data_IF_979891490268
#
_entry.id   IF_979891490268
#
_cell.length_a   1.000
_cell.length_b   1.000
_cell.length_c   1.000
_cell.angle_alpha   90.00
_cell.angle_beta   90.00
_cell.angle_gamma   90.00
#
_symmetry.space_group_name_H-M   'P 1'
#
loop_
_entity.id
_entity.type
_entity.pdbx_description
1 polymer ?
#
# COMPACT_ATOMS: atom_id res chain seq x y z
N UNK A 1 6.42 12.82 -2.20
CA UNK A 1 7.33 12.28 -1.49
C UNK A 1 7.00 12.03 0.07
N UNK A 2 7.12 11.17 1.19
CA UNK A 2 6.63 10.95 1.95
C UNK A 2 7.59 11.00 2.77
N UNK A 3 7.46 12.11 4.34
CA UNK A 3 8.67 11.62 5.22
C UNK A 3 7.84 11.70 6.56
N UNK A 4 8.79 10.70 7.12
CA UNK A 4 8.65 10.38 8.63
C UNK A 4 9.74 10.88 9.59
N UNK A 5 9.21 11.17 10.59
CA UNK A 5 10.80 12.41 11.85
C UNK A 5 10.30 11.90 12.67
N UNK A 6 11.14 11.31 13.22
CA UNK A 6 11.01 11.30 15.04
C UNK A 6 9.57 10.49 15.39
N UNK A 7 9.13 9.48 14.61
CA UNK A 7 7.88 8.48 14.85
C UNK A 7 8.27 7.93 16.37
N UNK A 8 6.93 7.78 17.16
CA UNK A 8 6.74 7.06 18.43
C UNK A 8 5.38 6.77 18.38
N UNK A 9 5.21 4.91 18.51
CA UNK A 9 3.69 4.34 19.14
C UNK A 9 4.45 3.47 19.85
N UNK A 10 3.45 3.48 21.30
CA UNK A 10 3.55 2.81 21.97
C UNK A 10 2.07 2.12 22.74
N UNK A 11 2.13 0.55 22.72
CA UNK A 11 0.54 -0.05 23.18
C UNK A 11 0.41 -0.36 24.74
N UNK A 12 0.65 0.31 25.95
CA UNK A 12 0.78 -0.02 27.00
C UNK A 12 2.23 -0.11 27.36
N UNK A 13 2.94 -1.21 27.32
CA UNK A 13 4.35 -1.46 28.14
C UNK A 13 5.15 -1.79 26.75
N UNK A 14 4.28 -1.76 25.50
CA UNK A 14 5.01 -2.58 24.15
C UNK A 14 5.20 -1.12 23.70
N UNK A 15 6.66 -0.70 23.04
CA UNK A 15 7.26 0.50 22.08
C UNK A 15 6.88 -0.48 20.60
N UNK A 16 6.17 -0.28 19.93
CA UNK A 16 5.72 -1.00 18.45
C UNK A 16 6.68 0.04 17.80
N UNK A 17 6.80 1.28 17.97
CA UNK A 17 7.97 2.00 17.09
C UNK A 17 8.65 3.47 17.77
N UNK A 18 10.15 3.24 17.52
CA UNK A 18 10.42 4.09 18.24
C UNK A 18 11.34 4.60 17.77
N UNK A 19 11.15 5.91 17.80
CA UNK A 19 12.08 7.33 17.14
C UNK A 19 12.23 7.15 15.76
N UNK A 20 11.55 6.44 14.98
CA UNK A 20 11.47 6.23 13.45
C UNK A 20 11.37 7.16 12.43
N UNK A 21 12.45 7.02 11.92
CA UNK A 21 13.00 8.35 10.25
C UNK A 21 13.34 7.45 9.20
N UNK A 22 12.36 8.30 8.17
CA UNK A 22 12.76 7.63 6.78
C UNK A 22 11.97 8.76 6.04
N UNK A 23 12.34 8.68 4.45
CA UNK A 23 12.27 9.37 3.59
C UNK A 23 11.59 8.45 2.63
N UNK A 24 10.59 8.38 1.90
CA UNK A 24 10.56 7.57 0.27
C UNK A 24 10.19 8.77 -0.71
N UNK A 25 11.03 8.55 -1.76
CA UNK A 25 11.19 9.36 -2.68
C UNK A 25 10.12 9.31 -3.58
N UNK A 26 9.69 10.46 -4.24
CA UNK A 26 8.33 10.66 -5.09
C UNK A 26 8.64 9.81 -6.27
N UNK A 27 7.30 8.78 -6.61
CA UNK A 27 7.20 7.85 -7.92
C UNK A 27 8.41 6.93 -7.96
N UNK A 28 8.91 6.33 -7.07
CA UNK A 28 9.52 5.72 -6.23
C UNK A 28 8.81 4.05 -5.48
N UNK A 29 9.64 3.17 -5.95
CA UNK A 29 8.94 1.84 -4.82
C UNK A 29 9.97 1.75 -3.68
N UNK A 30 8.97 2.33 -2.37
CA UNK A 30 10.24 2.26 -1.13
C UNK A 30 9.24 0.82 -0.50
N UNK A 31 10.29 -0.03 0.21
CA UNK A 31 9.79 -1.70 0.70
C UNK A 31 10.04 -1.45 2.07
N UNK A 32 9.23 -1.61 3.34
CA UNK A 32 9.23 -1.71 4.33
C UNK A 32 9.83 -3.19 4.48
N UNK A 33 10.55 -3.80 5.47
CA UNK A 33 10.74 -5.22 5.67
C UNK A 33 11.38 -5.54 7.50
N UNK A 34 11.45 -6.15 8.07
CA UNK A 34 11.42 -6.85 8.85
C UNK A 34 10.85 -8.16 9.45
N UNK A 35 11.54 -8.36 10.32
CA UNK A 35 10.70 -9.83 11.65
C UNK A 35 9.61 -9.16 11.75
N UNK A 36 8.62 -10.82 12.11
CA UNK A 36 7.33 -10.49 12.82
C UNK A 36 7.67 -10.05 13.79
N UNK A 37 6.47 -8.75 13.99
CA UNK A 37 6.96 -7.70 15.60
C UNK A 37 7.47 -6.15 14.98
N UNK A 38 8.08 -6.14 13.67
CA UNK A 38 9.21 -5.32 13.93
C UNK A 38 8.37 -3.66 13.59
N UNK A 39 7.54 -3.91 14.03
CA UNK A 39 6.32 -2.42 13.78
C UNK A 39 6.06 -1.94 12.66
N UNK A 40 6.40 -3.32 11.55
CA UNK A 40 6.10 -2.21 10.00
C UNK A 40 3.96 -2.08 9.74
N UNK A 41 3.35 -3.09 9.97
CA UNK A 41 2.08 -2.51 9.76
C UNK A 41 1.52 -1.26 10.96
N UNK A 42 2.24 -1.04 12.52
CA UNK A 42 2.07 -0.24 13.27
C UNK A 42 2.20 1.22 12.19
N UNK A 43 3.42 1.13 11.24
CA UNK A 43 4.18 2.63 10.77
C UNK A 43 2.85 2.98 9.94
N UNK A 44 2.70 1.75 8.74
CA UNK A 44 1.49 1.64 7.96
C UNK A 44 0.31 2.40 8.64
N UNK A 45 -0.10 2.40 9.55
CA UNK A 45 -1.25 2.01 10.20
C UNK A 45 -1.18 3.89 10.51
N UNK A 46 -0.34 3.95 11.13
CA UNK A 46 0.21 5.54 11.02
C UNK A 46 0.25 6.66 10.33
N UNK A 47 0.76 6.05 8.90
CA UNK A 47 0.82 6.60 7.99
C UNK A 47 -0.90 7.16 6.73
N UNK A 48 -1.81 5.86 7.44
CA UNK A 48 -2.95 5.62 6.46
C UNK A 48 -3.72 6.62 7.74
N UNK A 49 -3.39 6.95 8.81
CA UNK A 49 -4.32 7.75 9.69
C UNK A 49 -5.39 7.06 10.55
N UNK A 50 -5.20 5.88 10.45
CA UNK A 50 -5.65 4.55 11.31
C UNK A 50 -5.86 4.72 12.90
N UNK A 51 -4.06 5.03 13.31
CA UNK A 51 -3.61 4.73 13.99
C UNK A 51 -2.86 6.41 14.67
N UNK A 52 -2.93 7.07 15.43
CA UNK A 52 -2.14 7.92 16.10
C UNK A 52 -0.88 7.44 16.48
N UNK A 53 0.16 8.49 15.82
CA UNK A 53 1.48 8.38 16.67
C UNK A 53 1.48 9.13 18.15
N UNK A 54 2.18 8.99 18.83
CA UNK A 54 2.58 9.74 20.08
C UNK A 54 3.19 10.54 20.33
N UNK A 55 4.49 10.63 19.37
CA UNK A 55 4.91 11.87 18.52
C UNK A 55 5.44 11.73 17.52
N UNK A 56 6.67 12.49 16.96
CA UNK A 56 6.86 12.65 15.82
C UNK A 56 6.05 13.36 14.55
N UNK A 57 6.29 13.50 13.51
CA UNK A 57 5.62 14.41 12.55
C UNK A 57 5.42 12.93 11.23
N UNK A 58 4.23 13.16 10.46
CA UNK A 58 4.24 12.61 8.86
C UNK A 58 4.12 13.51 7.72
N UNK A 59 4.40 13.70 7.02
CA UNK A 59 4.71 15.34 5.73
C UNK A 59 4.26 14.44 4.25
N UNK A 60 3.45 14.67 3.78
CA UNK A 60 3.28 14.54 2.39
C UNK A 60 3.76 15.39 1.39
N UNK A 61 4.14 15.39 0.56
CA UNK A 61 5.08 16.55 -0.03
C UNK A 61 5.13 17.85 0.72
N UNK A 62 6.16 17.90 1.88
CA UNK A 62 5.89 19.11 2.55
C UNK A 62 4.73 19.53 3.56
N UNK A 63 3.64 18.70 3.18
CA UNK A 63 2.83 18.90 4.24
C UNK A 63 2.19 18.14 5.50
N UNK A 64 2.42 18.47 6.69
CA UNK A 64 1.97 17.55 7.68
C UNK A 64 0.57 16.65 7.85
N UNK A 65 0.38 16.06 7.51
CA UNK A 65 -0.38 14.72 7.73
C UNK A 65 -0.30 14.12 9.04
N UNK A 66 -0.07 14.42 9.87
CA UNK A 66 0.32 13.67 11.49
C UNK A 66 -1.45 13.61 12.67
N UNK A 67 -1.68 12.27 12.32
CA UNK A 67 -2.62 12.16 12.78
C UNK A 67 -4.28 12.40 12.23
N UNK A 68 -4.08 12.52 11.02
CA UNK A 68 -5.20 13.07 9.61
C UNK A 68 -6.14 11.70 9.98
N UNK A 69 -7.29 11.72 9.52
CA UNK A 69 -8.29 10.83 9.78
C UNK A 69 -8.21 10.34 8.15
N UNK A 70 -8.53 9.00 8.13
CA UNK A 70 -7.61 8.29 6.68
C UNK A 70 -8.99 8.68 5.62
N UNK A 71 -10.07 9.04 5.84
CA UNK A 71 -10.88 9.91 4.82
C UNK A 71 -9.70 11.63 4.06
N UNK A 72 -9.55 11.96 5.22
CA UNK A 72 -8.89 13.51 4.98
C UNK A 72 -7.90 12.84 3.92
N UNK A 73 -7.01 11.83 4.51
CA UNK A 73 -5.49 11.46 3.89
C UNK A 73 -6.04 11.10 2.48
N UNK A 74 -7.07 10.41 1.99
CA UNK A 74 -7.53 9.84 0.91
C UNK A 74 -7.51 11.23 -0.09
N UNK A 75 -8.13 12.35 0.48
CA UNK A 75 -8.38 13.88 0.21
C UNK A 75 -7.67 13.94 -0.51
N UNK A 76 -6.23 13.94 0.06
CA UNK A 76 -5.03 14.67 -0.24
C UNK A 76 -4.14 13.84 -0.83
N UNK A 77 -4.78 12.46 -1.20
CA UNK A 77 -4.18 11.65 -2.45
C UNK A 77 -3.37 10.17 -1.81
N UNK A 78 -3.61 9.90 -0.50
CA UNK A 78 -3.05 8.63 0.39
C UNK A 78 -4.02 7.62 -0.15
N UNK A 79 -3.64 6.22 -0.69
CA UNK A 79 -4.57 5.65 -0.87
C UNK A 79 -3.72 4.05 -0.28
N UNK A 80 -4.77 3.21 0.54
CA UNK A 80 -4.35 2.06 0.83
C UNK A 80 -5.17 1.07 0.56
N UNK A 81 -4.28 -0.56 0.11
CA UNK A 81 -4.76 -1.72 -0.23
C UNK A 81 -4.61 -2.13 1.35
N UNK A 82 -5.80 -2.77 1.74
CA UNK A 82 -6.34 -3.55 2.77
C UNK A 82 -5.48 -5.15 2.90
N UNK A 83 -4.95 -5.41 3.89
CA UNK A 83 -4.81 -6.61 4.32
C UNK A 83 -5.94 -7.74 4.30
N UNK A 84 -7.23 -7.39 4.45
CA UNK A 84 -8.58 -8.02 4.20
C UNK A 84 -8.96 -7.35 3.05
N UNK A 85 -9.68 -7.54 1.63
CA UNK A 85 -10.47 -7.51 0.78
C UNK A 85 -11.41 -6.82 1.71
N UNK A 86 -11.29 -5.31 1.49
CA UNK A 86 -12.57 -4.07 1.52
C UNK A 86 -12.96 -3.74 0.46
N UNK A 87 -13.70 -5.59 -0.71
CA UNK A 87 -14.34 -5.43 -2.46
C UNK A 87 -15.97 -6.01 -1.49
N UNK A 88 -16.47 -5.23 -2.51
CA UNK A 88 -17.95 -5.42 -2.64
C UNK A 88 -18.00 -6.93 -3.37
N UNK A 89 -18.16 -7.99 -2.89
CA UNK A 89 -18.46 -9.30 -3.33
C UNK A 89 -19.78 -9.51 -4.17
N UNK A 90 -20.58 -8.57 -3.63
CA UNK A 90 -21.91 -9.09 -4.53
C UNK A 90 -22.05 -7.88 -5.77
N UNK A 91 -21.23 -6.78 -5.71
CA UNK A 91 -20.89 -6.66 -7.45
C UNK A 91 -20.22 -7.31 -7.95
N UNK A 92 -20.32 -6.19 -9.10
CA UNK A 92 -19.35 -6.62 -10.43
C UNK A 92 -17.57 -5.91 -10.19
N UNK A 93 -16.84 -6.16 -10.95
CA UNK A 93 -15.76 -5.54 -10.51
C UNK A 93 -15.80 -3.91 -10.96
N UNK A 94 -16.52 -3.77 -12.33
CA UNK A 94 -16.99 -2.72 -12.51
C UNK A 94 -17.38 -2.02 -11.88
N UNK A 95 -18.53 -2.37 -10.85
CA UNK A 95 -19.12 -1.80 -10.12
C UNK A 95 -18.48 -0.82 -8.96
N UNK A 96 -17.45 -2.28 -8.46
CA UNK A 96 -16.71 -1.69 -7.32
C UNK A 96 -15.65 -0.13 -7.87
N UNK A 97 -15.03 -0.98 -8.76
CA UNK A 97 -14.43 0.49 -9.61
C UNK A 97 -14.66 1.40 -9.63
N UNK A 98 -16.06 2.10 -10.16
CA UNK A 98 -16.71 2.72 -10.45
C UNK A 98 -17.55 3.39 -9.41
N UNK A 99 -17.79 2.91 -8.25
CA UNK A 99 -18.06 3.26 -7.05
C UNK A 99 -16.91 4.32 -6.19
N UNK A 100 -15.61 4.19 -6.51
CA UNK A 100 -14.76 4.80 -6.33
C UNK A 100 -14.36 5.64 -7.21
N UNK A 101 -14.31 5.46 -8.32
CA UNK A 101 -14.51 6.85 -9.56
C UNK A 101 -15.57 8.28 -9.35
N UNK A 102 -16.45 7.48 -8.67
CA UNK A 102 -17.74 8.47 -8.45
C UNK A 102 -17.72 8.92 -6.94
N UNK A 103 -16.44 8.78 -5.93
CA UNK A 103 -16.44 9.39 -5.08
C UNK A 103 -15.66 10.73 -5.23
N UNK A 104 -14.70 10.78 -6.75
CA UNK A 104 -13.94 11.93 -6.55
C UNK A 104 -15.21 12.94 -7.33
N UNK A 105 -16.20 13.26 -7.31
CA UNK A 105 -17.09 14.09 -8.04
C UNK A 105 -17.93 14.92 -7.17
N UNK A 106 -18.22 15.86 -7.54
CA UNK A 106 -18.94 16.67 -6.38
C UNK A 106 -19.95 16.25 -6.06
N UNK A 107 -20.19 16.16 -4.32
CA UNK A 107 -21.02 15.71 -3.55
C UNK A 107 -22.86 16.22 -4.69
N UNK A 108 -23.06 16.95 -4.76
CA UNK A 108 -24.35 17.48 -5.93
C UNK A 108 -24.54 16.40 -6.54
N UNK A 109 -23.55 15.65 -7.30
CA UNK A 109 -23.83 14.74 -8.10
C UNK A 109 -24.01 13.10 -7.26
N UNK A 110 -24.08 12.65 -6.16
CA UNK A 110 -23.88 11.56 -5.42
C UNK A 110 -25.54 11.35 -5.57
N UNK A 111 -26.53 11.91 -5.91
CA UNK A 111 -28.23 11.74 -6.39
C UNK A 111 -28.38 11.57 -7.77
N UNK A 112 -27.67 11.85 -8.82
CA UNK A 112 -27.49 12.50 -10.19
C UNK A 112 -28.07 10.28 -10.36
N UNK A 113 -28.75 10.40 -11.29
CA UNK A 113 -29.37 9.09 -12.55
C UNK A 113 -27.33 8.74 -12.89
N UNK A 114 -27.93 7.09 -12.69
CA UNK A 114 -26.67 6.41 -13.48
C UNK A 114 -26.40 7.12 -14.89
N UNK A 115 -27.13 7.20 -15.85
CA UNK A 115 -27.14 7.38 -17.19
C UNK A 115 -26.00 8.72 -16.90
N UNK A 116 -26.33 9.69 -16.25
CA UNK A 116 -25.48 11.30 -16.19
C UNK A 116 -24.33 10.63 -15.36
N UNK A 117 -23.45 9.61 -15.46
CA UNK A 117 -22.39 9.70 -14.68
C UNK A 117 -21.47 8.90 -15.72
N UNK A 118 -21.55 9.38 -17.02
CA UNK A 118 -20.64 9.02 -18.09
C UNK A 118 -18.98 9.13 -18.13
N UNK A 119 -18.25 9.95 -17.56
CA UNK A 119 -17.18 10.43 -16.73
C UNK A 119 -16.78 9.24 -16.00
N UNK A 120 -17.40 9.03 -14.34
CA UNK A 120 -17.55 7.69 -13.69
C UNK A 120 -17.08 6.61 -14.31
N UNK A 121 -17.92 5.97 -15.19
CA UNK A 121 -17.82 5.06 -15.88
C UNK A 121 -16.82 4.61 -17.24
N UNK A 122 -16.68 5.82 -17.83
CA UNK A 122 -15.82 5.62 -18.49
C UNK A 122 -14.13 5.46 -17.74
N UNK A 123 -14.03 6.40 -17.02
CA UNK A 123 -12.82 6.02 -16.02
C UNK A 123 -12.73 5.12 -15.22
N UNK A 124 -13.66 4.46 -15.02
CA UNK A 124 -13.76 2.77 -14.24
C UNK A 124 -13.59 1.84 -15.56
N UNK A 125 -13.66 1.57 -16.49
CA UNK A 125 -13.40 0.97 -17.89
C UNK A 125 -12.50 0.75 -18.17
N UNK A 126 -11.83 2.50 -18.53
CA UNK A 126 -10.37 2.61 -18.84
C UNK A 126 -9.45 1.80 -17.61
N UNK A 127 -9.48 1.58 -16.70
CA UNK A 127 -9.01 1.71 -15.03
C UNK A 127 -9.04 -0.24 -15.61
N UNK A 128 -9.96 -0.78 -15.70
CA UNK A 128 -9.83 -2.05 -15.91
C UNK A 128 -9.33 -2.63 -17.13
N UNK A 129 -9.60 -1.70 -18.20
CA UNK A 129 -8.65 -2.45 -19.04
C UNK A 129 -7.06 -2.56 -18.85
N UNK A 130 -6.36 -0.86 -18.30
CA UNK A 130 -5.31 -0.99 -18.07
C UNK A 130 -4.77 -2.31 -16.78
N UNK A 131 -5.41 -2.75 -16.20
CA UNK A 131 -5.32 -3.61 -15.13
C UNK A 131 -5.83 -5.25 -15.32
N UNK A 132 -5.98 -5.29 -16.82
CA UNK A 132 -6.16 -6.55 -17.42
C UNK A 132 -7.30 -6.98 -17.00
N UNK A 133 -8.25 -6.21 -16.69
CA UNK A 133 -9.74 -6.57 -16.29
C UNK A 133 -11.03 -6.75 -17.26
N UNK A 134 -10.77 -6.53 -18.04
CA UNK A 134 -11.61 -5.92 -19.35
C UNK A 134 -12.89 -6.95 -19.29
N UNK A 135 -12.23 -7.78 -19.74
CA UNK A 135 -12.97 -9.58 -19.82
C UNK A 135 -13.94 -9.94 -18.85
N UNK A 136 -13.64 -9.53 -17.09
CA UNK A 136 -14.33 -10.35 -16.51
C UNK A 136 -14.76 -8.73 -15.56
N UNK A 137 -14.92 -7.56 -16.11
CA UNK A 137 -15.28 -6.17 -15.72
C UNK A 137 -16.95 -6.42 -15.25
N UNK A 138 -17.90 -7.52 -16.05
CA UNK A 138 -19.17 -7.36 -15.49
C UNK A 138 -19.67 -8.74 -14.89
N UNK A 139 -18.42 -9.66 -14.28
CA UNK A 139 -18.48 -10.66 -13.32
C UNK A 139 -18.62 -10.13 -11.75
N UNK A 140 -19.50 -11.20 -11.37
CA UNK A 140 -19.29 -10.52 -9.56
C UNK A 140 -17.53 -10.60 -8.97
N UNK A 141 -17.28 -9.86 -7.98
CA UNK A 141 -16.03 -10.00 -7.59
C UNK A 141 -15.54 -11.44 -6.73
N UNK A 142 -17.00 -11.67 -6.21
CA UNK A 142 -16.69 -12.86 -5.40
C UNK A 142 -16.40 -14.36 -6.08
N UNK A 143 -16.40 -14.25 -7.61
CA UNK A 143 -16.26 -15.30 -8.70
C UNK A 143 -14.92 -15.26 -9.11
N UNK A 144 -14.39 -13.85 -8.76
CA UNK A 144 -12.94 -13.64 -9.34
C UNK A 144 -11.49 -14.97 -8.22
N UNK A 145 -11.15 -14.99 -9.92
CA UNK A 145 -9.50 -15.35 -8.60
C UNK A 145 -9.07 -14.67 -7.85
N UNK A 146 -8.05 -15.05 -6.55
CA UNK A 146 -7.49 -14.12 -5.52
C UNK A 146 -6.66 -12.94 -5.93
N UNK A 147 -6.01 -13.91 -7.81
CA UNK A 147 -5.11 -12.67 -8.60
C UNK A 147 -6.48 -11.41 -8.83
N UNK A 148 -6.86 -11.82 -9.53
CA UNK A 148 -8.01 -10.44 -10.19
C UNK A 148 -8.88 -10.15 -8.87
N UNK A 149 -9.03 -10.24 -7.89
CA UNK A 149 -9.46 -9.70 -6.49
C UNK A 149 -8.55 -8.44 -6.48
N UNK A 150 -7.14 -9.25 -6.02
CA UNK A 150 -5.74 -7.85 -5.80
C UNK A 150 -5.88 -6.54 -7.12
N UNK A 151 -6.31 -7.65 -8.46
CA UNK A 151 -5.81 -6.47 -9.37
C UNK A 151 -6.84 -5.27 -9.06
N UNK A 152 -8.33 -5.95 -9.19
CA UNK A 152 -9.57 -4.80 -8.86
C UNK A 152 -9.35 -4.14 -7.49
N UNK A 153 -8.58 -4.41 -6.62
CA UNK A 153 -8.33 -4.23 -5.29
C UNK A 153 -7.36 -2.72 -5.20
N UNK A 154 -6.05 -2.92 -6.31
CA UNK A 154 -5.52 -1.70 -7.04
C UNK A 154 -6.02 -0.98 -7.50
N UNK A 155 -7.21 -1.50 -8.56
CA UNK A 155 -7.80 -0.54 -9.24
C UNK A 155 -8.69 0.67 -8.59
N UNK A 156 -9.23 0.07 -7.56
CA UNK A 156 -10.11 1.11 -7.09
C UNK A 156 -9.18 2.17 -6.66
N UNK A 157 -7.84 2.01 -5.66
CA UNK A 157 -7.13 2.73 -5.66
C UNK A 157 -6.22 3.63 -6.06
N UNK A 158 -6.07 3.23 -7.33
CA UNK A 158 -5.62 4.26 -8.58
C UNK A 158 -6.74 4.62 -9.33
N UNK A 159 -8.09 4.10 -9.11
CA UNK A 159 -9.31 4.92 -9.56
C UNK A 159 -9.70 6.14 -8.54
N UNK A 160 -8.75 6.62 -7.77
CA UNK A 160 -9.22 7.81 -6.98
C UNK A 160 -7.49 8.44 -7.05
N UNK A 161 -7.30 8.29 -8.08
CA UNK A 161 -5.36 9.05 -8.39
C UNK A 161 -4.83 9.17 -7.38
N UNK A 162 -4.00 8.33 -6.94
CA UNK A 162 -3.65 8.98 -5.80
C UNK A 162 -2.09 9.48 -6.04
N UNK A 163 -1.86 10.08 -5.09
CA UNK A 163 0.15 10.19 -5.04
C UNK A 163 0.63 9.47 -4.26
N UNK A 164 0.24 8.84 -3.39
CA UNK A 164 1.09 7.72 -2.41
C UNK A 164 -0.47 6.73 -2.61
N UNK A 165 0.43 5.29 -2.31
CA UNK A 165 -0.52 4.02 -2.78
C UNK A 165 0.87 2.78 -1.66
N UNK A 166 -0.16 2.63 -0.79
CA UNK A 166 0.49 1.58 0.53
C UNK A 166 -0.59 0.64 0.54
N UNK A 167 0.88 -0.56 -0.14
CA UNK A 167 0.73 -2.00 -0.43
C UNK A 167 0.79 -2.72 0.68
N UNK A 168 -0.02 -3.29 1.71
CA UNK A 168 0.26 -4.41 2.82
C UNK A 168 0.27 -5.65 2.62
N UNK A 169 1.10 -6.10 2.43
CA UNK A 169 1.46 -8.07 1.74
C UNK A 169 0.82 -7.93 0.54
N UNK A 170 0.83 -7.67 -0.44
CA UNK A 170 -0.09 -7.75 -1.79
C UNK A 170 0.34 -9.15 -2.30
N UNK A 171 0.71 -9.67 -2.36
CA UNK A 171 0.98 -10.85 -2.43
C UNK A 171 0.76 -12.36 -1.80
N UNK A 172 0.15 -12.25 -0.83
CA UNK A 172 -0.32 -13.07 0.19
C UNK A 172 -1.82 -13.86 -0.53
N UNK A 173 -0.93 -15.58 -0.61
CA UNK A 173 -2.18 -16.29 -1.09
C UNK A 173 -1.92 -16.34 -2.50
N UNK A 174 -1.47 -15.83 -3.37
CA UNK A 174 -1.41 -16.19 -4.69
C UNK A 174 0.10 -16.61 -4.75
N UNK A 175 -0.48 -17.31 -6.14
CA UNK A 175 0.53 -18.43 -6.81
C UNK A 175 1.55 -17.99 -7.18
N UNK A 176 2.89 -18.69 -7.51
CA UNK A 176 3.91 -17.83 -8.09
C UNK A 176 3.46 -17.39 -9.62
N UNK A 177 2.84 -17.89 -10.57
CA UNK A 177 2.51 -17.38 -11.49
C UNK A 177 1.45 -15.94 -11.39
N UNK A 178 0.51 -15.96 -10.29
CA UNK A 178 0.02 -14.29 -9.96
C UNK A 178 0.87 -13.95 -9.46
N UNK A 179 1.21 -13.78 -9.01
CA UNK A 179 2.53 -12.61 -8.09
C UNK A 179 3.39 -12.56 -9.15
N UNK A 180 4.46 -12.84 -9.57
CA UNK A 180 5.02 -12.63 -11.54
C UNK A 180 4.41 -11.74 -11.76
N UNK A 181 3.07 -11.78 -12.35
CA UNK A 181 1.85 -10.97 -13.08
C UNK A 181 1.80 -9.61 -12.12
N UNK A 182 1.49 -9.75 -10.99
CA UNK A 182 0.86 -8.63 -9.83
C UNK A 182 2.36 -7.70 -9.82
N UNK A 183 3.21 -8.19 -9.73
CA UNK A 183 4.80 -7.96 -9.92
C UNK A 183 5.08 -6.47 -11.16
N UNK A 184 4.66 -7.27 -12.22
CA UNK A 184 4.58 -6.73 -13.34
C UNK A 184 4.05 -5.01 -13.64
N UNK A 185 2.80 -5.49 -12.56
CA UNK A 185 1.76 -4.53 -12.62
C UNK A 185 2.14 -3.62 -11.57
N UNK A 186 3.02 -4.06 -10.18
CA UNK A 186 3.42 -2.83 -9.56
C UNK A 186 4.26 -2.12 -10.48
N UNK A 187 5.27 -2.67 -10.86
CA UNK A 187 6.58 -2.11 -11.66
C UNK A 187 5.69 -0.85 -12.88
N UNK A 188 4.71 -1.49 -13.63
CA UNK A 188 3.93 -0.58 -14.46
C UNK A 188 3.54 1.25 -13.69
N UNK A 189 3.18 0.35 -12.17
CA UNK A 189 2.77 2.08 -11.87
C UNK A 189 4.06 3.11 -10.77
N UNK A 190 5.18 2.08 -10.84
CA UNK A 190 6.02 2.95 -10.42
C UNK A 190 6.37 4.24 -11.26
N UNK A 191 6.96 5.52 -11.33
CA UNK A 191 6.47 6.32 -12.28
C UNK A 191 5.66 7.38 -12.47
N UNK A 192 4.62 6.83 -11.71
CA UNK A 192 3.17 7.33 -12.03
C UNK A 192 2.59 7.39 -10.32
N UNK A 193 3.27 6.71 -9.38
CA UNK A 193 2.58 7.03 -7.83
C UNK A 193 3.77 6.33 -7.30
N UNK A 194 4.04 7.26 -5.87
CA UNK A 194 4.65 7.25 -5.02
C UNK A 194 3.81 5.68 -4.45
N UNK A 195 5.21 4.37 -4.64
CA UNK A 195 4.80 2.97 -3.22
C UNK A 195 5.54 2.77 -2.05
N UNK A 196 4.71 2.64 -1.29
CA UNK A 196 5.30 2.53 -0.10
C UNK A 196 4.52 0.74 0.29
N UNK A 197 5.53 -0.27 0.62
CA UNK A 197 4.97 -1.62 0.01
C UNK A 197 5.89 -1.96 1.39
N UNK A 198 5.13 -2.77 2.13
CA UNK A 198 5.44 -4.08 2.87
C UNK A 198 5.52 -5.20 2.79
N UNK A 199 6.28 -5.95 2.75
CA UNK A 199 6.22 -7.56 2.13
C UNK A 199 7.55 -8.12 2.75
N UNK A 200 7.21 -9.66 2.74
CA UNK A 200 7.92 -10.47 3.80
C UNK A 200 8.46 -11.20 2.95
N UNK A 201 8.09 -11.25 1.82
CA UNK A 201 8.93 -12.08 0.89
C UNK A 201 10.48 -10.99 0.39
N UNK A 202 11.27 -11.53 0.74
CA UNK A 202 13.05 -10.64 0.78
C UNK A 202 13.29 -10.70 -0.81
N UNK A 203 12.88 -11.88 -1.85
CA UNK A 203 13.36 -11.58 -3.34
C UNK A 203 12.41 -11.04 -4.26
N UNK A 204 11.23 -11.00 -3.45
CA UNK A 204 10.20 -9.92 -3.89
C UNK A 204 10.34 -8.68 -4.18
N UNK A 205 10.59 -8.29 -2.60
CA UNK A 205 11.25 -6.81 -1.99
C UNK A 205 12.74 -6.13 -3.02
N UNK A 206 13.57 -7.28 -3.26
CA UNK A 206 14.20 -6.97 -3.75
C UNK A 206 14.70 -7.03 -5.52
N UNK A 207 13.16 -7.33 -5.80
CA UNK A 207 12.88 -7.42 -7.62
C UNK A 207 12.32 -6.17 -7.72
N UNK A 208 11.23 -5.74 -7.09
CA UNK A 208 10.25 -4.73 -7.12
C UNK A 208 11.25 -3.27 -6.84
N UNK A 209 11.87 -3.33 -5.47
CA UNK A 209 12.01 -2.00 -5.03
C UNK A 209 13.00 -0.60 -5.02
N UNK A 210 13.06 0.18 -5.43
CA UNK A 210 14.06 1.10 -5.05
C UNK A 210 14.50 1.44 -4.43
N UNK A 211 13.96 1.64 -3.13
CA UNK A 211 14.86 1.71 -2.11
C UNK A 211 13.82 0.86 -0.72
N UNK A 212 14.63 0.29 0.00
CA UNK A 212 14.40 -0.46 1.26
C UNK A 212 14.73 0.13 2.43
N UNK A 213 13.36 -0.23 3.57
CA UNK A 213 13.63 0.24 4.77
C UNK A 213 13.77 -0.90 5.90
N UNK A 214 14.60 -1.13 6.48
CA UNK A 214 14.88 -2.19 7.52
C UNK A 214 14.67 -1.85 8.90
N UNK A 215 13.90 -2.89 9.32
CA UNK A 215 13.17 -2.41 10.70
C UNK A 215 13.65 -3.36 11.45
N UNK A 216 13.84 -3.53 12.81
CA UNK A 216 14.37 -4.68 13.57
C UNK A 216 13.40 -3.70 15.58
N UNK A 217 12.55 -4.89 16.19
CA UNK A 217 11.74 -4.08 17.39
C UNK A 217 11.70 -2.85 17.45
N UNK A 218 11.23 -2.02 16.30
CA UNK A 218 9.97 -0.90 16.58
C UNK A 218 11.08 0.25 15.79
N UNK A 219 12.72 0.16 15.21
CA UNK A 219 13.91 0.79 14.96
C UNK A 219 13.73 0.81 13.74
N UNK A 220 14.63 1.67 12.73
CA UNK A 220 15.06 1.67 11.71
C UNK A 220 16.41 0.96 11.99
N UNK A 221 16.64 -0.16 12.01
CA UNK A 221 18.10 -0.80 11.22
C UNK A 221 19.07 -0.48 10.71
N UNK A 222 18.40 -0.48 9.46
CA UNK A 222 19.34 -0.05 8.11
C UNK A 222 18.44 0.12 7.25
N UNK A 223 18.90 1.07 6.03
CA UNK A 223 18.04 1.68 4.86
C UNK A 223 19.21 2.30 3.84
N UNK A 224 18.64 1.71 2.87
CA UNK A 224 19.68 1.87 1.42
C UNK A 224 18.97 0.84 0.25
N UNK A 225 19.51 0.70 -0.96
CA UNK A 225 19.30 0.38 -2.14
C UNK A 225 19.04 -1.37 -2.05
N UNK A 226 18.14 -2.09 -2.84
CA UNK A 226 17.95 -3.56 -2.75
C UNK A 226 19.45 -4.07 -2.85
N UNK A 227 20.72 -3.65 -2.82
CA UNK A 227 21.73 -4.69 -3.44
C UNK A 227 22.68 -4.11 -2.06
N UNK A 228 22.23 -2.76 -1.57
CA UNK A 228 22.89 -2.60 0.10
C UNK A 228 22.42 -3.34 0.64
N UNK A 229 21.01 -3.67 1.03
CA UNK A 229 20.30 -4.37 2.29
C UNK A 229 20.85 -5.78 1.82
N UNK A 230 21.11 -6.92 1.03
CA UNK A 230 21.51 -7.99 0.67
C UNK A 230 22.87 -7.92 1.08
N UNK A 231 23.77 -6.89 0.82
CA UNK A 231 25.14 -6.93 1.81
C UNK A 231 25.75 -6.68 2.87
N UNK A 232 24.29 -5.95 3.65
CA UNK A 232 24.68 -5.83 4.80
C UNK A 232 24.65 -6.76 6.57
N UNK A 233 25.70 -6.62 6.89
CA UNK A 233 25.88 -7.80 7.94
C UNK A 233 24.57 -7.75 9.06
N UNK A 234 24.17 -6.46 9.28
CA UNK A 234 23.43 -5.82 10.66
C UNK A 234 21.96 -6.68 9.72
N UNK A 235 21.25 -6.62 8.59
CA UNK A 235 20.46 -7.03 8.08
C UNK A 235 20.64 -8.27 8.40
N UNK A 236 21.09 -8.99 7.58
CA UNK A 236 21.47 -10.48 8.18
C UNK A 236 21.51 -11.38 9.58
N UNK A 237 22.31 -10.82 10.45
CA UNK A 237 22.10 -11.01 11.94
C UNK A 237 20.86 -10.77 12.20
N UNK A 238 19.98 -9.90 12.07
CA UNK A 238 18.72 -9.51 12.49
C UNK A 238 17.41 -10.64 11.92
N UNK A 239 17.95 -11.01 10.67
CA UNK A 239 16.96 -12.10 9.98
C UNK A 239 17.19 -13.43 10.47
N UNK A 240 18.56 -14.01 10.47
CA UNK A 240 19.13 -14.82 11.19
C UNK A 240 18.87 -14.97 12.83
N UNK A 241 18.92 -14.52 13.43
CA UNK A 241 18.69 -14.31 14.79
C UNK A 241 16.96 -14.75 15.32
N UNK A 242 16.20 -14.63 14.48
CA UNK A 242 14.73 -14.93 14.48
C UNK A 242 14.83 -16.73 14.59
N UNK A 243 15.77 -17.51 13.22
CA UNK A 243 15.15 -18.78 13.09
C UNK A 243 16.10 -19.71 14.40
N UNK A 244 16.79 -19.11 14.43
CA UNK A 244 17.69 -19.51 15.86
C UNK A 244 16.96 -19.65 17.19
N UNK A 245 15.79 -18.71 17.91
CA UNK A 245 15.29 -18.29 18.79
C UNK A 245 13.85 -18.92 18.69
N UNK A 246 13.36 -19.72 17.41
CA UNK A 246 12.39 -20.67 17.46
C UNK A 246 12.35 -21.98 17.46
N UNK A 247 13.64 -22.63 17.91
CA UNK A 247 13.98 -24.23 18.00
C UNK A 247 14.07 -24.20 19.23
#
# INVERSE_FOLDING_TARGET
>A
MIKATALNKAFGGLRAVSNLSFEAEPLCITSIIGPNGAGKSTVFNLIAGALRSDSGTIELDGRDITGQAPFALMRLGVARSFQITNLFFGLTAFENVRLACQSLEPRSRYLARLDRLSRPQEHARAILEEFGLRDSADELVGNLSHGDQRRVEIAICMALRPRLLLLDEPTQGMSPSETAEFDALIKSLAGRVTILLIEHDIELVMSLSDHVIVMHQGEKLFEGTPDQVRGSPLVREAYLGVEHAAA
#
